data_IF_726054263632
#
_entry.id   IF_726054263632
#
_cell.length_a   1.000
_cell.length_b   1.000
_cell.length_c   1.000
_cell.angle_alpha   90.00
_cell.angle_beta   90.00
_cell.angle_gamma   90.00
#
_symmetry.space_group_name_H-M   'P 1'
#
loop_
_entity.id
_entity.type
_entity.pdbx_description
1 polymer ?
#
# COMPACT_ATOMS: atom_id res chain seq x y z
N UNK A 1 -36.93 20.50 -55.35
CA UNK A 1 -35.20 19.86 -54.07
C UNK A 1 -35.86 19.56 -52.50
N UNK A 2 -35.51 18.40 -52.35
CA UNK A 2 -35.42 17.71 -51.04
C UNK A 2 -34.36 17.07 -50.44
N UNK A 3 -33.94 17.93 -49.26
CA UNK A 3 -32.50 17.83 -48.58
C UNK A 3 -33.08 15.96 -47.92
N UNK A 4 -31.62 15.33 -47.75
CA UNK A 4 -31.80 14.05 -47.27
C UNK A 4 -31.14 14.53 -46.15
N UNK A 5 -31.62 14.31 -45.14
CA UNK A 5 -31.24 14.00 -43.58
C UNK A 5 -30.66 12.45 -43.43
N UNK A 6 -29.51 12.27 -43.53
CA UNK A 6 -28.53 11.35 -42.91
C UNK A 6 -28.41 10.39 -41.42
N UNK A 7 -29.55 10.49 -40.66
CA UNK A 7 -29.59 9.96 -39.22
C UNK A 7 -28.36 9.12 -39.21
N UNK A 8 -27.13 9.66 -38.45
CA UNK A 8 -26.19 8.96 -38.11
C UNK A 8 -26.60 8.24 -36.77
N UNK A 9 -26.67 6.55 -36.66
CA UNK A 9 -27.10 5.79 -35.94
C UNK A 9 -25.75 5.25 -35.49
N UNK A 10 -25.50 6.37 -33.91
CA UNK A 10 -24.34 6.42 -32.89
C UNK A 10 -24.67 4.84 -32.18
N UNK A 11 -24.24 3.42 -33.07
CA UNK A 11 -24.09 2.62 -32.34
C UNK A 11 -23.01 2.36 -31.17
N UNK A 12 -23.49 2.70 -29.73
CA UNK A 12 -23.44 2.04 -28.60
C UNK A 12 -22.70 0.80 -28.07
N UNK A 13 -21.58 0.49 -28.82
CA UNK A 13 -21.06 -0.89 -28.40
C UNK A 13 -20.82 -1.37 -26.97
N UNK A 14 -21.71 -1.95 -26.12
CA UNK A 14 -21.41 -1.89 -24.81
C UNK A 14 -20.55 -3.29 -24.32
N UNK A 15 -19.26 -3.10 -24.13
CA UNK A 15 -18.25 -3.80 -24.14
C UNK A 15 -18.81 -4.30 -23.05
N UNK A 16 -18.76 -5.92 -22.43
CA UNK A 16 -19.09 -6.28 -20.87
C UNK A 16 -17.84 -5.94 -20.36
N UNK A 17 -17.82 -5.64 -19.57
CA UNK A 17 -16.71 -5.22 -18.39
C UNK A 17 -16.26 -6.57 -18.04
N UNK A 18 -14.90 -7.37 -18.52
CA UNK A 18 -14.78 -8.12 -18.10
C UNK A 18 -14.30 -8.41 -16.54
N UNK A 19 -14.80 -8.58 -15.84
CA UNK A 19 -14.93 -9.18 -14.49
C UNK A 19 -13.42 -9.72 -14.37
N UNK A 20 -12.29 -8.90 -14.13
CA UNK A 20 -11.02 -10.32 -13.10
C UNK A 20 -11.53 -10.84 -12.43
N UNK A 21 -11.54 -11.97 -13.00
CA UNK A 21 -11.68 -13.13 -11.93
C UNK A 21 -11.13 -13.60 -10.49
N UNK A 22 -11.18 -13.92 -9.70
CA UNK A 22 -10.58 -14.53 -8.16
C UNK A 22 -9.30 -15.22 -8.71
N UNK A 23 -8.05 -14.64 -8.39
CA UNK A 23 -7.18 -15.56 -8.30
C UNK A 23 -6.65 -16.43 -6.97
N UNK A 24 -6.64 -17.52 -7.67
CA UNK A 24 -6.29 -19.12 -6.23
C UNK A 24 -5.01 -19.48 -6.34
N UNK A 25 -4.54 -19.66 -4.86
CA UNK A 25 -3.48 -19.70 -4.61
C UNK A 25 -3.22 -21.06 -3.70
N UNK A 26 -2.57 -22.04 -4.15
CA UNK A 26 -2.17 -22.76 -2.65
C UNK A 26 -0.85 -23.50 -3.18
N UNK A 27 -0.34 -24.47 -1.67
CA UNK A 27 0.97 -25.34 -1.90
C UNK A 27 1.04 -26.18 -2.10
N UNK A 28 1.20 -27.30 -3.09
CA UNK A 28 1.49 -28.49 -2.89
C UNK A 28 2.54 -29.07 -1.74
N UNK A 29 2.29 -30.27 -1.64
CA UNK A 29 3.09 -31.18 -0.58
C UNK A 29 4.53 -31.24 -0.77
N UNK A 30 5.15 -30.64 -2.19
CA UNK A 30 6.10 -30.31 -2.58
C UNK A 30 6.69 -29.16 -2.01
N UNK A 31 5.57 -28.12 -1.68
CA UNK A 31 6.20 -26.64 -1.13
C UNK A 31 6.12 -25.95 -2.23
N UNK A 32 5.43 -26.65 -3.38
CA UNK A 32 5.52 -25.48 -4.93
C UNK A 32 4.40 -24.86 -4.93
N UNK A 33 4.69 -23.26 -5.30
CA UNK A 33 3.20 -22.92 -5.12
C UNK A 33 2.50 -22.50 -6.47
N UNK A 34 1.29 -22.56 -6.57
CA UNK A 34 0.37 -22.71 -7.63
C UNK A 34 -0.54 -21.37 -8.19
N UNK A 35 -0.73 -21.05 -8.75
CA UNK A 35 -1.89 -19.91 -9.12
C UNK A 35 -2.65 -20.62 -10.14
N UNK A 36 -4.02 -19.99 -9.92
CA UNK A 36 -5.41 -20.60 -10.47
C UNK A 36 -6.17 -19.17 -10.92
N UNK A 37 -7.27 -18.77 -12.12
CA UNK A 37 -7.97 -18.23 -12.35
C UNK A 37 -9.33 -18.90 -12.09
N UNK A 38 -9.47 -20.61 -12.18
CA UNK A 38 -10.43 -21.37 -11.93
C UNK A 38 -10.41 -22.16 -10.46
N UNK A 39 -11.25 -22.31 -9.76
CA UNK A 39 -11.05 -23.09 -8.59
C UNK A 39 -11.28 -24.74 -9.16
N UNK A 40 -11.98 -24.60 -10.30
CA UNK A 40 -12.45 -26.36 -11.04
C UNK A 40 -10.80 -26.85 -11.53
N UNK A 41 -10.10 -25.62 -11.48
CA UNK A 41 -8.93 -26.43 -12.31
C UNK A 41 -8.00 -27.27 -11.26
N UNK A 42 -8.11 -26.77 -9.68
CA UNK A 42 -7.55 -27.00 -8.91
C UNK A 42 -7.82 -28.50 -8.71
N UNK A 43 -6.58 -28.99 -8.26
CA UNK A 43 -6.86 -30.70 -7.80
C UNK A 43 -7.95 -30.49 -6.30
N UNK A 44 -8.54 -31.66 -6.42
CA UNK A 44 -10.03 -31.58 -5.21
C UNK A 44 -8.69 -31.72 -4.10
N UNK A 45 -8.07 -32.25 -3.75
CA UNK A 45 -6.85 -32.78 -2.62
C UNK A 45 -6.45 -31.45 -1.87
N UNK A 46 -6.72 -30.34 -2.81
CA UNK A 46 -5.87 -28.80 -2.57
C UNK A 46 -6.97 -27.45 -2.41
N UNK A 47 -8.40 -28.10 -3.06
CA UNK A 47 -9.48 -26.74 -2.66
C UNK A 47 -9.71 -26.33 -1.62
N UNK A 48 -10.13 -26.82 -0.67
CA UNK A 48 -10.02 -26.86 1.03
C UNK A 48 -9.02 -25.79 1.46
N UNK A 49 -7.72 -26.00 0.89
CA UNK A 49 -6.64 -24.90 1.51
C UNK A 49 -6.16 -23.92 0.56
N UNK A 50 -7.20 -23.94 -0.45
CA UNK A 50 -6.99 -22.97 -1.47
C UNK A 50 -7.40 -21.26 -0.90
N UNK A 51 -6.33 -20.17 -1.26
CA UNK A 51 -6.91 -19.32 -0.56
C UNK A 51 -7.21 -18.16 -1.78
N UNK A 52 -8.69 -17.59 -1.75
CA UNK A 52 -8.83 -16.75 -2.85
C UNK A 52 -7.81 -15.07 -3.16
N UNK A 53 -6.72 -15.27 -3.69
CA UNK A 53 -6.34 -14.00 -3.98
C UNK A 53 -7.76 -13.14 -4.57
N UNK A 54 -8.54 -12.71 -3.86
CA UNK A 54 -9.67 -11.45 -4.10
C UNK A 54 -8.30 -10.04 -4.27
N UNK A 55 -7.99 -10.07 -6.12
CA UNK A 55 -7.17 -8.26 -5.87
C UNK A 55 -8.60 -7.54 -5.63
N UNK A 56 -8.49 -6.71 -4.83
CA UNK A 56 -9.80 -5.97 -4.37
C UNK A 56 -10.27 -5.03 -5.98
N UNK A 57 -11.42 -5.29 -6.69
CA UNK A 57 -11.63 -4.77 -7.75
C UNK A 57 -11.63 -3.27 -8.13
N UNK A 58 -11.70 -2.56 -6.89
CA UNK A 58 -11.12 -1.15 -6.93
C UNK A 58 -10.56 -1.09 -5.49
N UNK A 59 -9.52 -0.15 -5.48
CA UNK A 59 -9.31 0.42 -4.16
C UNK A 59 -10.26 0.54 -3.09
N UNK A 60 -10.04 0.06 -2.22
CA UNK A 60 -11.58 0.59 -0.94
C UNK A 60 -11.52 1.99 -0.91
N UNK A 61 -12.68 2.46 -1.10
CA UNK A 61 -13.20 4.04 -1.16
C UNK A 61 -12.94 4.26 0.55
N UNK A 62 -11.14 5.55 0.49
CA UNK A 62 -11.16 5.63 1.59
C UNK A 62 -12.61 6.58 2.18
N UNK A 63 -12.88 5.94 3.80
CA UNK A 63 -13.73 6.36 4.81
C UNK A 63 -13.82 7.91 3.91
N UNK A 64 -15.08 8.51 3.97
CA UNK A 64 -15.12 10.44 3.62
C UNK A 64 -14.41 10.93 4.61
N UNK A 65 -13.19 11.31 3.77
CA UNK A 65 -12.26 11.84 4.47
C UNK A 65 -11.90 13.21 3.84
N UNK A 66 -11.58 14.22 4.39
CA UNK A 66 -11.41 15.64 3.74
C UNK A 66 -10.39 15.50 2.69
N UNK A 67 -10.38 16.67 2.07
CA UNK A 67 -9.55 16.64 0.70
C UNK A 67 -8.01 16.27 1.05
N UNK A 68 -7.29 15.34 0.48
CA UNK A 68 -5.94 14.94 0.04
C UNK A 68 -5.19 16.47 0.39
N UNK A 69 -4.77 16.73 2.01
CA UNK A 69 -3.71 17.77 2.27
C UNK A 69 -2.60 17.45 1.65
N UNK A 70 -2.50 19.01 0.61
CA UNK A 70 -0.93 18.88 -0.31
C UNK A 70 -0.05 18.78 0.94
N UNK A 71 1.41 18.38 0.48
CA UNK A 71 2.14 18.24 1.52
C UNK A 71 2.99 19.57 2.41
N UNK A 72 2.58 20.20 3.08
CA UNK A 72 3.24 21.37 3.93
C UNK A 72 4.44 21.42 4.05
N UNK A 73 5.68 21.78 3.47
CA UNK A 73 6.84 21.87 4.30
C UNK A 73 7.81 21.51 3.81
N UNK A 74 9.05 21.64 3.89
CA UNK A 74 10.18 20.90 3.32
C UNK A 74 10.74 20.11 4.63
N UNK A 75 11.68 18.95 4.52
CA UNK A 75 11.46 18.33 5.73
C UNK A 75 13.28 17.90 5.44
N UNK A 76 14.03 18.01 6.21
CA UNK A 76 15.56 17.67 6.19
C UNK A 76 16.02 16.65 6.97
N UNK A 77 16.31 15.24 6.66
CA UNK A 77 16.46 14.18 7.86
C UNK A 77 18.00 13.41 7.46
N UNK A 78 18.61 13.75 8.73
CA UNK A 78 20.11 13.30 8.59
C UNK A 78 20.19 12.03 8.60
N UNK A 79 21.11 11.32 8.15
CA UNK A 79 21.27 9.92 8.14
C UNK A 79 23.37 9.57 8.12
N UNK A 80 23.24 8.01 8.35
CA UNK A 80 24.54 7.81 8.94
C UNK A 80 25.05 7.01 7.53
N UNK A 81 26.11 7.01 6.87
CA UNK A 81 26.40 6.25 5.96
C UNK A 81 26.34 4.83 6.39
N UNK A 82 26.06 3.93 5.19
CA UNK A 82 26.14 2.53 5.50
C UNK A 82 24.67 2.33 6.50
N UNK A 83 24.12 2.80 6.87
CA UNK A 83 22.57 2.34 8.11
C UNK A 83 21.34 2.67 7.58
N UNK A 84 19.97 1.92 7.77
CA UNK A 84 19.17 2.75 7.15
C UNK A 84 18.80 4.17 7.44
N UNK A 85 18.14 4.52 7.03
CA UNK A 85 17.64 6.28 6.93
C UNK A 85 16.50 6.02 8.01
N UNK A 86 16.31 6.01 9.08
CA UNK A 86 15.48 6.37 10.49
C UNK A 86 14.53 7.73 10.57
N UNK A 87 13.10 7.58 10.46
CA UNK A 87 12.79 8.98 10.87
C UNK A 87 11.82 8.67 11.22
N UNK A 88 11.37 9.86 12.20
CA UNK A 88 10.80 9.89 13.50
C UNK A 88 9.19 10.25 12.95
N UNK A 89 8.76 9.58 12.89
CA UNK A 89 6.97 9.51 11.99
C UNK A 89 5.16 9.78 13.38
N UNK A 90 4.49 10.38 12.89
CA UNK A 90 3.91 9.99 14.01
C UNK A 90 2.08 9.82 12.90
N UNK A 91 1.28 8.79 13.29
CA UNK A 91 0.18 8.48 12.93
C UNK A 91 -0.76 9.10 12.95
N UNK A 92 -1.74 9.82 12.55
CA UNK A 92 -3.05 10.29 13.37
C UNK A 92 -2.37 11.63 14.53
N UNK A 93 -1.81 11.80 14.41
CA UNK A 93 -0.82 12.74 15.50
C UNK A 93 -0.36 12.26 16.47
N UNK A 94 -0.55 10.72 16.79
CA UNK A 94 -0.17 9.80 17.39
C UNK A 94 1.18 9.23 17.73
N UNK A 95 2.06 9.17 18.45
CA UNK A 95 3.69 8.98 18.37
C UNK A 95 4.64 9.27 19.57
N UNK A 96 5.65 9.44 18.68
CA UNK A 96 6.17 9.27 17.94
C UNK A 96 6.98 7.58 17.78
N UNK A 97 7.28 7.53 16.52
CA UNK A 97 7.17 5.69 15.95
C UNK A 97 8.63 6.27 14.97
N UNK A 98 9.35 4.91 14.80
CA UNK A 98 10.84 4.92 14.05
C UNK A 98 10.62 3.95 12.78
N UNK A 99 10.74 4.76 11.52
CA UNK A 99 10.51 3.81 10.63
C UNK A 99 11.79 4.51 9.63
N UNK A 100 11.97 3.40 8.79
CA UNK A 100 13.07 2.84 7.69
C UNK A 100 12.59 3.76 6.34
N UNK A 101 13.27 4.51 5.89
CA UNK A 101 12.76 5.37 4.71
C UNK A 101 12.86 4.27 3.48
N UNK A 102 11.89 3.95 2.52
CA UNK A 102 12.25 2.58 1.95
C UNK A 102 11.49 3.37 0.70
N UNK A 103 12.74 3.18 -0.59
CA UNK A 103 12.26 3.84 -2.04
C UNK A 103 11.73 2.66 -2.56
N UNK A 104 11.93 0.83 -2.47
CA UNK A 104 11.89 0.04 -2.66
C UNK A 104 10.40 0.12 -1.99
N UNK A 105 9.93 0.13 -1.15
CA UNK A 105 8.49 -0.55 -0.47
C UNK A 105 7.66 0.08 -1.25
N UNK A 106 6.74 -0.40 -1.53
CA UNK A 106 5.31 -0.05 -2.42
C UNK A 106 3.98 0.82 -1.45
N UNK A 107 4.53 0.34 -0.07
CA UNK A 107 3.40 0.90 0.90
C UNK A 107 4.22 0.82 2.12
N UNK A 108 3.43 1.92 2.63
CA UNK A 108 4.03 1.70 4.11
C UNK A 108 3.46 0.80 5.16
N UNK A 109 4.71 0.56 5.84
CA UNK A 109 4.00 -0.68 6.64
C UNK A 109 4.58 -0.59 8.20
N UNK A 110 3.77 -0.91 8.96
CA UNK A 110 4.11 -0.89 10.73
C UNK A 110 3.72 -1.81 11.04
N UNK A 111 4.35 -2.62 12.33
CA UNK A 111 4.12 -3.37 13.37
C UNK A 111 2.54 -3.94 13.78
N UNK A 112 1.97 -4.33 14.06
CA UNK A 112 0.42 -4.16 14.38
C UNK A 112 0.35 -3.95 15.52
N UNK A 113 1.29 -4.64 16.35
CA UNK A 113 1.43 -3.89 18.08
C UNK A 113 1.90 -2.68 18.25
N UNK A 114 2.38 -2.03 17.23
CA UNK A 114 2.37 -0.57 17.49
C UNK A 114 1.25 0.15 17.19
N UNK A 115 0.65 0.10 15.99
CA UNK A 115 -0.66 0.69 15.24
C UNK A 115 -1.76 0.63 16.12
N UNK A 116 -1.74 -0.59 17.19
CA UNK A 116 -2.63 -0.94 19.02
C UNK A 116 -2.28 -0.05 19.57
N UNK A 117 -1.02 0.22 19.86
CA UNK A 117 -0.35 1.19 20.61
C UNK A 117 -1.09 2.37 20.67
N UNK A 118 -0.99 3.44 19.26
CA UNK A 118 -1.07 4.10 18.64
C UNK A 118 -2.49 4.24 18.59
N UNK A 119 -3.29 3.43 18.98
CA UNK A 119 -4.96 3.46 19.33
C UNK A 119 -6.04 2.96 17.88
N UNK A 120 -5.05 2.42 16.83
CA UNK A 120 -5.56 2.17 15.31
C UNK A 120 -6.49 0.93 15.50
N UNK A 121 -7.72 0.87 15.21
CA UNK A 121 -8.67 0.00 15.04
C UNK A 121 -8.42 -1.09 14.11
N UNK A 122 -8.43 -2.48 13.79
CA UNK A 122 -8.17 -3.46 12.79
C UNK A 122 -10.09 -3.94 12.47
N UNK A 123 -10.74 -3.23 13.37
CA UNK A 123 -11.80 -3.80 12.79
C UNK A 123 -12.55 -3.68 11.70
N UNK A 124 -12.31 -2.94 10.96
CA UNK A 124 -12.57 -2.65 9.74
C UNK A 124 -11.37 -2.87 8.66
N UNK A 125 -10.02 -3.62 9.28
CA UNK A 125 -9.00 -3.95 8.47
C UNK A 125 -9.21 -4.71 6.90
N UNK A 126 -8.57 -4.33 6.20
CA UNK A 126 -8.63 -5.11 4.82
C UNK A 126 -7.57 -6.62 4.88
N UNK A 127 -7.82 -7.39 4.47
CA UNK A 127 -7.10 -8.66 4.64
C UNK A 127 -6.42 -8.65 3.05
N UNK A 128 -4.74 -8.73 3.32
CA UNK A 128 -4.47 -8.41 1.63
C UNK A 128 -2.85 -9.92 1.82
N UNK A 129 -2.31 -9.49 1.09
CA UNK A 129 -0.94 -10.49 1.13
C UNK A 129 0.34 -9.46 0.71
N UNK A 130 1.32 -9.54 1.97
CA UNK A 130 2.43 -8.51 1.15
C UNK A 130 3.71 -9.92 0.72
N UNK A 131 4.21 -9.16 -0.18
CA UNK A 131 5.21 -10.26 -0.87
C UNK A 131 6.29 -9.25 -0.67
N UNK A 132 7.63 -10.11 -0.33
CA UNK A 132 8.55 -9.52 0.29
C UNK A 132 10.03 -10.34 -0.13
N UNK A 133 11.14 -10.52 0.00
CA UNK A 133 11.99 -10.89 -0.46
C UNK A 133 12.11 -12.31 0.08
N UNK A 134 11.75 -12.83 1.57
CA UNK A 134 11.63 -13.85 2.28
C UNK A 134 10.01 -14.77 2.23
N UNK A 135 9.57 -14.32 1.05
CA UNK A 135 8.13 -14.88 0.41
C UNK A 135 7.19 -13.95 0.67
N UNK A 136 5.84 -14.53 0.73
CA UNK A 136 4.27 -14.35 0.68
C UNK A 136 4.07 -14.53 1.93
N UNK A 137 3.51 -13.36 2.98
CA UNK A 137 3.13 -13.62 4.35
C UNK A 137 1.51 -12.51 4.02
N UNK A 138 0.78 -13.10 4.66
CA UNK A 138 -0.94 -12.35 4.99
C UNK A 138 -0.42 -11.27 5.79
N UNK A 139 -1.14 -10.08 5.75
CA UNK A 139 -1.36 -8.80 6.05
C UNK A 139 -2.53 -7.80 6.38
N UNK A 140 -2.88 -7.53 7.52
CA UNK A 140 -4.08 -6.68 7.17
C UNK A 140 -3.51 -5.20 6.97
N UNK A 141 -4.54 -4.55 6.38
CA UNK A 141 -3.91 -2.85 5.76
C UNK A 141 -5.52 -2.13 6.37
N UNK A 142 -4.93 -0.67 7.44
CA UNK A 142 -5.66 -0.02 7.94
C UNK A 142 -5.81 1.47 7.37
N UNK A 143 -6.89 2.44 6.94
CA UNK A 143 -6.54 3.20 6.74
C UNK A 143 -6.05 4.06 8.23
N UNK A 144 -5.33 5.63 7.78
CA UNK A 144 -4.94 6.55 8.38
C UNK A 144 -5.49 7.72 8.17
N UNK A 145 -5.59 8.54 8.48
CA UNK A 145 -6.07 10.07 8.45
C UNK A 145 -5.09 10.74 8.19
N UNK A 146 -3.71 10.72 8.62
CA UNK A 146 -2.73 11.22 8.26
C UNK A 146 -0.95 10.13 8.61
N UNK A 147 0.13 10.40 7.81
CA UNK A 147 1.44 9.85 8.28
C UNK A 147 1.89 11.62 8.74
N UNK A 148 2.77 11.68 9.55
CA UNK A 148 3.53 13.06 9.27
C UNK A 148 5.05 12.82 10.02
N UNK A 149 6.04 13.57 9.74
CA UNK A 149 7.08 13.97 9.55
C UNK A 149 7.61 14.92 9.30
N UNK A 150 7.64 15.40 10.32
CA UNK A 150 8.07 16.98 10.90
C UNK A 150 7.10 18.14 10.47
N UNK A 151 7.40 18.50 9.38
CA UNK A 151 6.60 19.66 8.33
C UNK A 151 5.78 18.74 7.43
N UNK A 152 6.49 17.33 7.03
CA UNK A 152 5.68 16.63 6.13
C UNK A 152 4.46 15.99 6.49
N UNK A 153 3.34 15.79 5.77
CA UNK A 153 2.75 15.78 5.96
C UNK A 153 1.53 15.12 4.75
N UNK A 154 0.98 13.69 4.95
CA UNK A 154 0.54 13.13 3.90
C UNK A 154 -0.73 12.04 4.55
N UNK A 155 -1.95 12.05 3.75
CA UNK A 155 -2.96 11.53 4.32
C UNK A 155 -4.19 11.86 3.15
N UNK A 156 -5.20 10.76 3.14
CA UNK A 156 -5.19 9.60 3.97
C UNK A 156 -4.45 8.43 3.23
N UNK A 157 -3.84 7.50 4.40
CA UNK A 157 -3.08 6.44 3.35
C UNK A 157 -3.63 5.62 4.24
N UNK A 158 -3.32 4.12 3.30
CA UNK A 158 -3.29 2.88 3.48
C UNK A 158 -2.31 2.02 4.22
N UNK A 159 -2.25 2.04 5.25
CA UNK A 159 -1.04 1.53 5.77
C UNK A 159 -0.94 -0.30 6.05
N UNK A 160 -0.18 -1.26 5.35
CA UNK A 160 0.00 -2.55 5.60
C UNK A 160 0.30 -2.35 7.22
N UNK A 161 -0.03 -3.11 8.20
CA UNK A 161 0.17 -3.49 9.50
C UNK A 161 0.75 -5.25 9.39
N UNK A 162 1.96 -4.89 9.14
CA UNK A 162 2.44 -6.18 9.15
C UNK A 162 4.00 -6.28 10.01
N UNK A 163 4.49 -7.68 10.27
CA UNK A 163 6.31 -7.26 11.53
C UNK A 163 7.26 -7.83 10.51
N UNK A 164 7.51 -6.93 10.14
CA UNK A 164 8.86 -7.35 9.39
C UNK A 164 9.68 -7.55 9.70
N UNK A 165 10.23 -7.75 11.01
CA UNK A 165 11.25 -7.88 12.39
C UNK A 165 12.62 -6.90 12.12
N UNK A 166 12.12 -5.52 11.72
CA UNK A 166 13.04 -5.02 11.87
C UNK A 166 13.53 -4.11 13.00
N UNK A 167 14.70 -4.56 13.06
CA UNK A 167 15.74 -4.02 14.42
C UNK A 167 16.23 -2.71 14.35
N UNK A 168 15.03 -1.99 15.18
CA UNK A 168 15.46 -0.39 15.82
C UNK A 168 14.60 0.49 15.04
N UNK A 169 13.41 -0.23 14.68
CA UNK A 169 12.55 0.25 13.71
C UNK A 169 10.98 -0.14 13.87
N UNK A 170 10.28 0.66 13.94
CA UNK A 170 8.65 -0.05 14.15
C UNK A 170 8.12 -0.51 12.71
N UNK A 171 8.46 0.35 11.65
CA UNK A 171 7.99 -0.44 10.51
C UNK A 171 9.37 0.62 8.79
N UNK A 172 8.02 0.29 7.71
CA UNK A 172 8.54 1.31 7.13
C UNK A 172 7.92 2.32 6.18
N UNK A 173 8.64 3.36 5.95
CA UNK A 173 7.76 4.52 5.26
C UNK A 173 7.97 4.34 3.55
N UNK A 174 6.80 3.79 3.11
CA UNK A 174 6.99 3.62 1.62
C UNK A 174 6.29 4.53 0.14
N UNK A 175 6.76 4.04 -0.60
CA UNK A 175 6.54 4.95 -1.76
C UNK A 175 5.09 5.94 -1.76
N UNK A 176 4.06 5.10 -1.06
CA UNK A 176 2.95 5.99 -1.09
C UNK A 176 2.66 7.41 -0.48
N UNK A 177 3.89 7.30 0.85
CA UNK A 177 3.69 8.72 0.80
C UNK A 177 5.40 9.56 0.41
N UNK A 178 6.31 8.82 0.17
CA UNK A 178 7.14 9.59 -0.57
C UNK A 178 7.23 9.88 -1.78
N UNK A 179 5.96 9.17 -2.84
CA UNK A 179 5.55 9.75 -4.14
C UNK A 179 4.57 11.27 -4.00
N UNK A 180 4.41 11.96 -2.55
CA UNK A 180 4.07 12.79 -2.44
C UNK A 180 5.31 14.23 -2.45
N UNK A 181 6.27 13.99 -2.62
CA UNK A 181 7.22 14.66 -2.54
C UNK A 181 8.76 14.42 -3.66
N UNK A 182 9.14 15.74 -3.86
CA UNK A 182 10.53 15.58 -4.60
C UNK A 182 11.72 15.22 -3.55
N UNK A 183 12.15 13.61 -3.46
CA UNK A 183 13.00 13.16 -2.53
C UNK A 183 14.10 13.30 -2.88
N UNK A 184 15.56 14.23 -2.35
CA UNK A 184 16.55 14.25 -3.22
C UNK A 184 17.76 13.89 -1.30
N UNK A 185 18.65 12.64 -1.85
CA UNK A 185 19.70 12.28 -1.28
C UNK A 185 20.67 12.66 -1.38
N UNK A 186 21.13 13.66 -0.67
CA UNK A 186 22.58 13.60 -0.55
C UNK A 186 23.43 13.38 0.45
N UNK A 187 24.48 12.03 -0.28
CA UNK A 187 25.65 11.25 0.46
C UNK A 187 26.66 12.06 0.85
N UNK A 188 27.07 13.53 0.17
CA UNK A 188 28.20 13.95 0.92
C UNK A 188 27.18 15.00 2.33
N UNK A 189 26.50 15.41 2.06
CA UNK A 189 25.96 16.42 3.46
C UNK A 189 25.15 14.91 4.03
N UNK A 190 24.85 13.86 3.89
CA UNK A 190 24.69 13.43 4.59
C UNK A 190 22.93 13.31 5.03
N UNK A 191 22.19 13.85 4.46
CA UNK A 191 20.45 14.46 4.17
C UNK A 191 19.62 14.09 2.95
N UNK A 192 18.80 13.56 3.68
CA UNK A 192 17.53 13.38 2.88
C UNK A 192 16.89 14.31 2.69
N UNK A 193 16.20 14.95 1.70
CA UNK A 193 15.57 16.32 1.54
C UNK A 193 14.17 15.72 1.18
N UNK A 194 12.80 15.99 1.69
CA UNK A 194 11.43 15.80 1.22
C UNK A 194 11.00 17.37 0.91
N UNK A 195 10.90 17.43 -0.46
CA UNK A 195 10.38 18.88 -0.85
C UNK A 195 9.03 18.71 -1.42
N UNK A 196 7.90 19.68 -0.84
CA UNK A 196 6.41 19.02 -1.59
C UNK A 196 6.88 19.05 -3.21
N UNK A 197 5.99 18.39 -4.02
CA UNK A 197 5.84 18.40 -5.79
C UNK A 197 5.30 19.22 -6.04
#
# INVERSE_FOLDING_TARGET
MRPWMIAFFLIFILLPAQALGDIYYWVDDQGTQHYNTRLESIPESYRSKTIPLSLPTSPPVPPEITPRSSPTGSTKISFTPGSPVLVSARINGSGPITLILDTGADRTMVAPSVLSRLGISFENALRGVVRGVTGVSYAEAVWVNSVEIEASKVGPLLIIAHDADLKGADGLLGRDFLANFNVTIDSKEQVVTLAPN
#
